data_IF_040224320063
#
_entry.id   IF_040224320063
#
_cell.length_a   1.000
_cell.length_b   1.000
_cell.length_c   1.000
_cell.angle_alpha   90.00
_cell.angle_beta   90.00
_cell.angle_gamma   90.00
#
_symmetry.space_group_name_H-M   'P 1'
#
loop_
_entity.id
_entity.type
_entity.pdbx_description
1 polymer ?
#
# COMPACT_ATOMS: atom_id res chain seq x y z
N UNK A 1 -16.12 -0.76 -13.16
CA UNK A 1 -14.88 -1.47 -12.36
C UNK A 1 -14.45 -0.43 -11.59
N UNK A 2 -13.93 -0.35 -10.31
CA UNK A 2 -13.57 0.28 -9.12
C UNK A 2 -12.83 -0.19 -8.69
N UNK A 3 -11.68 -0.39 -9.46
CA UNK A 3 -10.51 -0.72 -9.11
C UNK A 3 -9.33 0.52 -8.68
N UNK A 4 -9.25 1.68 -9.95
CA UNK A 4 -8.48 2.42 -10.23
C UNK A 4 -7.96 3.50 -8.62
N UNK A 5 -8.71 3.92 -8.07
CA UNK A 5 -8.47 4.68 -6.68
C UNK A 5 -7.13 4.39 -5.98
N UNK A 6 -6.83 3.09 -6.05
CA UNK A 6 -5.45 2.44 -4.80
C UNK A 6 -4.23 2.59 -5.77
N UNK A 7 -4.23 2.45 -7.20
CA UNK A 7 -3.27 2.60 -8.03
C UNK A 7 -3.24 4.15 -8.57
N UNK A 8 -4.13 4.30 -8.57
CA UNK A 8 -3.75 6.48 -8.46
C UNK A 8 -3.38 7.07 -7.00
N UNK A 9 -3.91 6.76 -6.34
CA UNK A 9 -3.36 7.42 -4.97
C UNK A 9 -2.02 6.98 -4.80
N UNK A 10 -1.17 6.05 -5.25
CA UNK A 10 -0.30 5.36 -5.05
C UNK A 10 0.78 6.25 -6.07
N UNK A 11 0.36 6.21 -7.38
CA UNK A 11 1.21 7.25 -8.52
C UNK A 11 0.91 8.95 -8.15
N UNK A 12 0.17 9.41 -7.62
CA UNK A 12 -0.43 10.47 -7.01
C UNK A 12 0.61 11.04 -6.40
N UNK A 13 0.96 10.16 -5.21
CA UNK A 13 1.97 10.53 -4.08
C UNK A 13 3.22 10.51 -4.39
N UNK A 14 3.53 9.43 -5.50
CA UNK A 14 4.93 9.46 -5.74
C UNK A 14 5.16 10.78 -6.88
N UNK A 15 4.00 11.45 -7.20
CA UNK A 15 3.67 13.10 -7.99
C UNK A 15 3.59 14.15 -6.72
N UNK A 16 3.38 13.92 -5.67
CA UNK A 16 3.76 15.00 -4.66
C UNK A 16 1.84 15.02 -4.13
N UNK A 17 1.42 14.64 -4.60
CA UNK A 17 0.15 14.84 -4.32
C UNK A 17 -0.61 14.94 -2.62
N UNK A 18 0.02 14.08 -1.75
CA UNK A 18 -0.05 14.21 -0.22
C UNK A 18 -0.88 13.30 0.17
N UNK A 19 -1.88 12.64 -0.59
CA UNK A 19 -3.15 12.06 -0.11
C UNK A 19 -2.87 10.88 0.71
N UNK A 20 -3.40 11.16 1.94
CA UNK A 20 -3.69 10.51 3.34
C UNK A 20 -5.02 9.92 3.45
N UNK A 21 -4.88 8.30 3.49
CA UNK A 21 -6.07 7.65 3.16
C UNK A 21 -5.97 7.17 4.85
N UNK A 22 -7.19 7.59 4.87
CA UNK A 22 -8.20 7.56 6.51
C UNK A 22 -9.89 6.26 6.06
N UNK A 23 -9.37 5.58 7.15
CA UNK A 23 -10.79 4.59 7.35
C UNK A 23 -10.91 4.52 8.91
N UNK A 24 -12.50 4.53 8.95
CA UNK A 24 -13.16 4.41 10.77
C UNK A 24 -13.56 3.03 10.00
N UNK A 25 -13.47 1.65 11.11
CA UNK A 25 -13.70 1.20 11.24
C UNK A 25 -14.04 0.61 13.02
N UNK A 26 -15.75 0.86 12.97
CA UNK A 26 -16.29 0.34 14.13
C UNK A 26 -15.52 1.46 15.94
N UNK A 27 -15.22 2.54 15.35
CA UNK A 27 -14.45 3.45 16.17
C UNK A 27 -12.78 3.35 16.00
N UNK A 28 -12.07 2.20 15.74
CA UNK A 28 -10.67 2.32 15.25
C UNK A 28 -10.54 3.23 14.08
N UNK A 29 -9.66 4.25 13.71
CA UNK A 29 -9.13 4.54 12.84
C UNK A 29 -7.54 4.39 12.20
N UNK A 30 -7.87 3.95 11.22
CA UNK A 30 -6.71 3.26 9.96
C UNK A 30 -6.15 4.41 9.36
N UNK A 31 -5.03 5.02 9.28
CA UNK A 31 -3.88 5.46 8.22
C UNK A 31 -3.27 5.14 7.38
N UNK A 32 -3.38 5.21 6.56
CA UNK A 32 -2.41 5.03 5.48
C UNK A 32 -1.19 6.37 4.88
N UNK A 33 -0.25 7.02 5.36
CA UNK A 33 0.13 7.90 5.04
C UNK A 33 0.51 7.95 3.59
N UNK A 34 1.03 8.94 2.90
CA UNK A 34 1.88 9.32 1.59
C UNK A 34 2.78 8.22 1.34
N UNK A 35 3.06 7.65 0.08
CA UNK A 35 4.57 7.08 0.12
C UNK A 35 5.03 5.71 0.98
N UNK A 36 4.11 5.53 1.84
CA UNK A 36 4.26 4.10 2.68
C UNK A 36 4.34 2.89 2.38
N UNK A 37 5.05 2.44 2.52
CA UNK A 37 5.63 0.95 2.17
C UNK A 37 4.19 0.01 1.86
N UNK A 38 3.44 0.07 2.97
CA UNK A 38 1.95 -0.92 3.16
C UNK A 38 1.47 -0.52 1.66
N UNK A 39 1.62 0.22 1.08
CA UNK A 39 1.04 0.10 -0.35
C UNK A 39 1.27 -0.73 -1.36
N UNK A 40 2.60 -1.69 -0.99
CA UNK A 40 2.58 -2.74 -2.08
C UNK A 40 2.56 -3.88 -0.94
N UNK A 41 1.27 -4.78 -1.57
CA UNK A 41 1.31 -6.14 -1.14
C UNK A 41 2.35 -6.81 -0.31
N UNK A 42 2.26 -7.41 0.55
CA UNK A 42 3.74 -8.47 1.07
C UNK A 42 3.90 -9.42 -0.14
N UNK A 43 5.08 -9.57 -0.64
CA UNK A 43 5.65 -10.75 -1.47
C UNK A 43 4.92 -12.02 -0.45
N UNK A 44 4.37 -13.44 -1.26
CA UNK A 44 4.27 -14.54 -0.50
C UNK A 44 5.24 -15.16 0.33
N UNK A 45 5.38 -15.37 1.23
CA UNK A 45 6.65 -16.55 2.14
C UNK A 45 7.12 -17.57 1.16
N UNK A 46 6.37 -18.49 0.47
CA UNK A 46 7.03 -19.13 -0.71
C UNK A 46 7.16 -18.84 -1.81
N UNK A 47 7.40 -17.99 -1.90
CA UNK A 47 7.87 -17.39 -3.36
C UNK A 47 9.23 -16.33 -2.79
N UNK A 48 9.32 -16.59 -1.70
CA UNK A 48 10.88 -15.94 -0.97
C UNK A 48 11.93 -17.14 -0.85
N UNK A 49 11.10 -18.18 -0.41
CA UNK A 49 11.60 -19.39 0.23
C UNK A 49 12.36 -19.92 -0.65
N UNK A 50 11.52 -19.78 -2.11
CA UNK A 50 11.84 -20.85 -3.24
C UNK A 50 13.03 -20.10 -4.20
N UNK A 51 12.64 -18.68 -3.92
CA UNK A 51 13.03 -18.07 -5.05
C UNK A 51 14.56 -17.08 -3.84
N UNK A 52 14.31 -16.80 -3.05
CA UNK A 52 16.14 -16.25 -2.22
C UNK A 52 16.02 -14.96 -2.40
N UNK A 53 14.37 -14.29 -3.15
CA UNK A 53 14.24 -12.81 -2.94
C UNK A 53 13.72 -12.40 -1.69
N UNK A 54 14.66 -10.97 -1.91
CA UNK A 54 14.08 -10.27 -0.15
C UNK A 54 12.58 -9.69 -0.66
N UNK A 55 11.89 -9.85 0.53
CA UNK A 55 10.67 -8.86 0.81
C UNK A 55 10.84 -7.57 0.88
N UNK A 56 9.53 -6.85 0.51
CA UNK A 56 9.20 -5.28 0.75
C UNK A 56 9.94 -4.59 1.90
N UNK A 57 10.18 -3.47 1.55
CA UNK A 57 11.06 -3.04 2.63
C UNK A 57 9.97 -2.36 3.74
#
# INVERSE_FOLDING_TARGET
MRGLRWMDIKRLNKEGANITLTRNLNGQIYTLPPNDPRFALPIPEDVIDLSGMQQNP
#
